data_IF_314789020028
#
_entry.id   IF_314789020028
#
_cell.length_a   1.000
_cell.length_b   1.000
_cell.length_c   1.000
_cell.angle_alpha   90.00
_cell.angle_beta   90.00
_cell.angle_gamma   90.00
#
_symmetry.space_group_name_H-M   'P 1'
#
loop_
_entity.id
_entity.type
_entity.pdbx_description
1 polymer ?
#
# COMPACT_ATOMS: atom_id res chain seq x y z
N UNK A 1 -15.21 15.15 4.95
CA UNK A 1 -16.07 15.38 6.28
C UNK A 1 -16.14 14.02 6.97
N UNK A 2 -17.11 12.60 5.91
CA UNK A 2 -17.60 11.84 5.88
C UNK A 2 -16.08 10.61 6.19
N UNK A 3 -15.17 10.71 5.18
CA UNK A 3 -14.00 10.11 5.72
C UNK A 3 -13.02 10.25 6.68
N UNK A 4 -12.87 11.32 7.33
CA UNK A 4 -12.38 11.47 8.52
C UNK A 4 -12.79 11.12 9.68
N UNK A 5 -14.48 11.16 9.49
CA UNK A 5 -15.33 10.82 10.65
C UNK A 5 -15.14 9.18 10.96
N UNK A 6 -15.06 8.51 9.81
CA UNK A 6 -14.58 7.10 9.18
C UNK A 6 -13.50 6.29 9.49
N UNK A 7 -12.52 6.86 9.51
CA UNK A 7 -11.04 6.66 10.03
C UNK A 7 -10.73 6.07 10.95
N UNK A 8 -11.06 6.43 12.04
CA UNK A 8 -10.95 5.90 13.35
C UNK A 8 -11.75 4.89 13.73
N UNK A 9 -12.62 4.92 13.24
CA UNK A 9 -13.62 3.08 13.50
C UNK A 9 -12.65 2.03 12.37
N UNK A 10 -12.06 2.31 11.18
CA UNK A 10 -11.71 1.55 10.42
C UNK A 10 -10.12 1.10 10.97
N UNK A 11 -9.49 2.17 11.16
CA UNK A 11 -8.30 2.28 12.15
C UNK A 11 -8.34 0.73 13.55
N UNK A 12 -9.72 1.56 14.50
CA UNK A 12 -10.20 0.62 15.56
C UNK A 12 -9.90 -0.93 15.03
N UNK A 13 -11.01 -1.37 13.63
CA UNK A 13 -10.57 -2.72 13.47
C UNK A 13 -9.57 -2.98 12.60
N UNK A 14 -8.81 -2.59 12.28
CA UNK A 14 -7.32 -2.74 11.89
C UNK A 14 -6.86 -3.20 13.04
N UNK A 15 -6.43 -2.22 13.89
CA UNK A 15 -5.70 -2.42 15.28
C UNK A 15 -6.05 -4.00 15.77
N UNK A 16 -7.25 -4.31 16.27
CA UNK A 16 -7.54 -4.98 17.06
C UNK A 16 -7.83 -6.57 16.38
N UNK A 17 -7.96 -6.24 15.05
CA UNK A 17 -7.82 -7.65 14.49
C UNK A 17 -6.39 -8.13 13.35
N UNK A 18 -5.49 -8.58 13.79
CA UNK A 18 -4.38 -8.69 12.85
C UNK A 18 -4.39 -9.42 11.38
N UNK A 19 -5.34 -10.03 11.11
CA UNK A 19 -5.74 -10.74 10.32
C UNK A 19 -6.44 -9.53 9.58
N UNK A 20 -6.75 -8.14 9.39
CA UNK A 20 -7.50 -7.14 8.77
C UNK A 20 -5.85 -6.33 8.01
N UNK A 21 -5.37 -6.43 9.09
CA UNK A 21 -3.74 -5.50 8.91
C UNK A 21 -2.99 -6.75 7.36
N UNK A 22 -2.55 -7.98 8.10
CA UNK A 22 -2.30 -8.44 6.79
C UNK A 22 -3.41 -8.73 5.47
N UNK A 23 -4.30 -8.75 5.45
CA UNK A 23 -4.98 -8.59 4.13
C UNK A 23 -4.54 -7.74 3.58
N UNK A 24 -4.66 -6.03 4.31
CA UNK A 24 -4.10 -4.83 3.48
C UNK A 24 -3.13 -5.21 3.39
N UNK A 25 -2.12 -5.43 3.78
CA UNK A 25 -0.53 -5.27 3.35
C UNK A 25 -0.58 -6.19 1.84
N UNK A 26 -1.36 -7.18 1.80
CA UNK A 26 -1.33 -7.97 0.84
C UNK A 26 -1.67 -7.46 -0.50
N UNK A 27 -3.24 -6.84 0.00
CA UNK A 27 -3.95 -6.03 -1.06
C UNK A 27 -3.13 -5.12 -1.63
N UNK A 28 -2.36 -4.11 -0.74
CA UNK A 28 -1.37 -3.04 -1.42
C UNK A 28 -0.20 -3.74 -2.12
N UNK A 29 0.57 -4.78 -1.66
CA UNK A 29 1.19 -5.47 -2.26
C UNK A 29 0.97 -5.38 -4.09
N UNK A 30 -0.38 -6.22 -3.68
CA UNK A 30 -0.15 -7.04 -5.26
C UNK A 30 -1.07 -5.67 -6.33
N UNK A 31 -2.20 -5.17 -5.83
CA UNK A 31 -2.40 -3.73 -6.86
C UNK A 31 -1.23 -2.76 -7.14
N UNK A 32 -0.30 -2.71 -6.50
CA UNK A 32 0.58 -1.63 -6.31
C UNK A 32 1.71 -2.31 -7.67
N UNK A 33 1.75 -3.71 -7.56
CA UNK A 33 2.72 -4.26 -8.60
C UNK A 33 2.03 -4.73 -10.07
N UNK A 34 0.61 -4.96 -9.73
CA UNK A 34 -0.12 -5.11 -11.03
C UNK A 34 -0.41 -3.97 -11.94
N UNK A 35 -0.28 -2.75 -11.28
CA UNK A 35 -0.24 -1.06 -11.91
C UNK A 35 0.71 -1.28 -12.79
N UNK A 36 2.30 -1.73 -11.96
CA UNK A 36 3.38 -2.38 -13.45
C UNK A 36 3.57 -3.67 -13.87
N UNK A 37 1.77 -3.83 -14.46
CA UNK A 37 2.23 -5.12 -15.17
C UNK A 37 2.39 -6.47 -14.35
N UNK A 38 3.00 -6.36 -13.25
CA UNK A 38 3.43 -7.45 -13.03
C UNK A 38 2.32 -8.69 -13.27
N UNK A 39 2.76 -9.93 -13.62
CA UNK A 39 2.00 -11.12 -13.72
C UNK A 39 1.39 -12.20 -12.27
N UNK A 40 1.67 -11.74 -11.09
CA UNK A 40 1.69 -12.56 -10.05
C UNK A 40 0.00 -11.84 -9.99
N UNK A 41 -0.84 -13.05 -9.35
CA UNK A 41 -2.48 -12.69 -9.09
C UNK A 41 -2.07 -12.65 -7.94
N UNK A 42 -3.60 -12.49 -7.23
CA UNK A 42 -3.89 -11.69 -5.67
C UNK A 42 -3.65 -13.24 -4.84
N UNK A 43 -4.17 -14.30 -5.62
CA UNK A 43 -4.23 -15.59 -4.53
C UNK A 43 -2.68 -16.01 -4.80
N UNK A 44 -1.46 -15.88 -6.44
CA UNK A 44 -0.93 -15.80 -5.54
C UNK A 44 0.22 -15.28 -4.73
N UNK A 45 -0.07 -14.01 -4.81
CA UNK A 45 0.56 -12.80 -3.57
C UNK A 45 0.06 -13.19 -2.53
N UNK A 46 -0.60 -14.14 -2.04
CA UNK A 46 -1.02 -14.47 -1.05
C UNK A 46 -0.60 -15.65 -0.42
N UNK A 47 -0.23 -16.60 -1.52
CA UNK A 47 0.79 -18.04 -1.31
C UNK A 47 2.38 -17.42 -1.19
N UNK A 48 2.65 -16.64 -1.68
CA UNK A 48 3.91 -15.45 -1.20
C UNK A 48 4.26 -15.47 -0.21
N UNK A 49 3.22 -14.32 -0.04
CA UNK A 49 3.65 -13.64 1.83
C UNK A 49 3.28 -14.76 2.64
N UNK A 50 2.19 -14.93 2.57
CA UNK A 50 1.55 -15.92 3.90
C UNK A 50 2.73 -17.41 3.94
N UNK A 51 2.72 -18.20 2.89
CA UNK A 51 3.08 -19.60 2.91
C UNK A 51 4.33 -19.44 2.91
N UNK A 52 4.80 -18.88 2.07
CA UNK A 52 6.31 -18.50 2.14
C UNK A 52 6.77 -19.78 0.90
N UNK A 53 5.77 -19.99 -0.26
CA UNK A 53 5.51 -21.21 -1.03
C UNK A 53 6.06 -20.11 -2.55
N UNK A 54 6.84 -21.13 -3.62
CA UNK A 54 6.83 -20.48 -4.93
C UNK A 54 5.46 -20.61 -5.74
N UNK A 55 5.94 -19.87 -6.63
CA UNK A 55 4.55 -19.65 -7.65
C UNK A 55 5.35 -20.17 -8.85
N UNK A 56 3.96 -20.76 -10.02
CA UNK A 56 4.82 -20.65 -11.33
C UNK A 56 4.86 -19.34 -12.28
N UNK A 57 5.57 -18.70 -11.82
CA UNK A 57 5.50 -16.98 -12.88
C UNK A 57 7.17 -16.21 -12.77
N UNK A 58 7.37 -15.75 -13.53
CA UNK A 58 8.87 -15.53 -14.07
C UNK A 58 9.79 -14.67 -12.64
N UNK A 59 10.43 -15.29 -12.15
CA UNK A 59 11.41 -14.68 -11.46
C UNK A 59 11.54 -13.59 -10.83
N UNK A 60 11.81 -12.76 -11.65
CA UNK A 60 11.35 -11.03 -12.11
C UNK A 60 9.89 -10.95 -10.86
N UNK A 61 9.12 -11.17 -11.46
CA UNK A 61 7.35 -10.90 -11.07
C UNK A 61 7.80 -11.33 -9.46
N UNK A 62 7.99 -12.64 -9.47
CA UNK A 62 7.97 -12.91 -7.84
C UNK A 62 9.10 -11.96 -7.09
N UNK A 63 9.93 -12.20 -6.73
CA UNK A 63 10.97 -10.63 -6.46
C UNK A 63 10.23 -9.51 -6.01
N UNK A 64 9.51 -9.01 -7.15
CA UNK A 64 8.68 -7.75 -7.20
C UNK A 64 8.19 -8.01 -5.58
N UNK A 65 7.18 -8.90 -5.64
CA UNK A 65 6.36 -9.28 -4.48
C UNK A 65 6.88 -9.13 -3.28
N UNK A 66 8.08 -9.89 -3.85
CA UNK A 66 8.52 -10.17 -2.00
C UNK A 66 9.14 -8.97 -1.45
N UNK A 67 9.68 -8.06 -2.59
CA UNK A 67 11.01 -6.68 -2.38
C UNK A 67 9.53 -5.57 -2.19
N UNK A 68 8.53 -5.47 -2.42
CA UNK A 68 7.47 -4.47 -2.28
C UNK A 68 6.74 -4.90 -1.00
N UNK A 69 6.63 -6.29 -0.71
CA UNK A 69 6.15 -6.72 0.97
C UNK A 69 7.21 -5.99 1.87
N UNK A 70 8.63 -6.32 1.45
CA UNK A 70 9.46 -5.60 2.74
C UNK A 70 9.23 -4.53 2.73
N UNK A 71 9.22 -3.48 1.90
CA UNK A 71 8.89 -2.39 1.71
C UNK A 71 7.42 -1.60 2.52
N UNK A 72 6.65 -2.49 2.12
CA UNK A 72 5.02 -2.73 3.44
C UNK A 72 5.96 -2.43 4.39
N UNK A 73 6.40 -3.49 5.11
CA UNK A 73 6.57 -3.74 6.31
C UNK A 73 7.20 -2.74 7.03
N UNK A 74 8.45 -1.99 6.14
CA UNK A 74 9.10 -0.63 6.21
C UNK A 74 8.34 0.38 6.45
N UNK A 75 7.48 0.83 6.08
CA UNK A 75 6.07 1.70 5.40
C UNK A 75 5.28 2.01 6.87
N UNK A 76 5.60 0.54 7.40
CA UNK A 76 4.59 0.37 8.85
C UNK A 76 5.58 1.17 10.07
N UNK A 77 6.96 0.78 10.05
CA UNK A 77 8.33 0.69 10.65
C UNK A 77 7.99 2.71 10.94
N UNK A 78 8.34 3.15 9.69
CA UNK A 78 8.44 4.36 9.65
C UNK A 78 6.73 5.13 10.22
N UNK A 79 5.72 4.47 9.94
CA UNK A 79 4.64 5.65 10.33
C UNK A 79 4.61 5.25 11.86
N UNK A 80 4.97 4.18 12.51
CA UNK A 80 4.98 3.99 14.21
C UNK A 80 5.98 5.19 14.42
N UNK A 81 7.21 5.49 13.72
CA UNK A 81 8.05 6.15 14.41
C UNK A 81 7.30 7.81 14.12
N UNK A 82 6.35 8.12 13.28
CA UNK A 82 6.43 9.24 13.01
C UNK A 82 7.43 9.90 12.12
N UNK A 83 8.19 9.65 11.04
CA UNK A 83 9.46 9.75 10.39
C UNK A 83 8.60 10.80 9.22
N UNK A 84 9.47 11.45 8.71
CA UNK A 84 9.07 12.71 7.82
C UNK A 84 9.22 12.31 6.32
N UNK A 85 8.05 12.88 5.37
CA UNK A 85 8.62 12.60 4.44
C UNK A 85 9.88 13.36 4.14
N UNK A 86 11.26 12.72 2.96
CA UNK A 86 12.14 12.94 3.36
C UNK A 86 12.94 12.12 1.89
N UNK A 87 14.06 13.28 1.30
CA UNK A 87 15.15 12.57 0.20
C UNK A 87 15.50 11.20 0.79
N UNK A 88 15.75 10.81 2.00
CA UNK A 88 16.07 9.88 3.03
C UNK A 88 15.58 8.76 2.60
N UNK A 89 13.69 8.67 2.59
CA UNK A 89 12.41 7.98 2.64
C UNK A 89 12.45 7.26 1.47
N UNK A 90 12.59 8.73 0.81
CA UNK A 90 12.29 7.84 -0.99
C UNK A 90 13.49 7.10 -1.74
N UNK A 91 14.70 7.52 -1.17
CA UNK A 91 15.40 6.60 -1.63
C UNK A 91 15.80 5.16 -0.69
N UNK A 92 15.28 4.84 0.59
CA UNK A 92 15.48 3.94 1.26
C UNK A 92 13.81 2.88 0.71
N UNK A 93 12.95 3.43 0.69
CA UNK A 93 11.72 2.96 0.09
C UNK A 93 12.00 2.53 -1.71
N UNK A 94 12.40 3.12 -2.95
CA UNK A 94 13.38 2.83 -3.88
C UNK A 94 14.37 1.29 -3.42
N UNK A 95 15.23 1.38 -2.87
CA UNK A 95 15.97 0.43 -2.65
C UNK A 95 15.48 -0.79 -2.11
N UNK A 96 14.36 -0.90 -1.63
CA UNK A 96 13.23 -1.85 -1.60
C UNK A 96 12.86 -2.44 -2.39
N UNK A 97 12.17 -1.53 -2.96
CA UNK A 97 11.01 -1.71 -4.77
C UNK A 97 11.85 -2.34 -5.65
N UNK A 98 13.44 -1.83 -5.61
CA UNK A 98 13.67 -1.78 -6.98
C UNK A 98 15.06 -1.63 -6.70
N UNK A 99 15.92 -2.71 -5.87
CA UNK A 99 17.38 -3.36 -5.25
C UNK A 99 18.23 -3.37 -6.76
N UNK A 100 17.75 -4.14 -8.20
CA UNK A 100 18.18 -3.93 -9.37
C UNK A 100 18.87 -2.65 -9.73
N UNK A 101 17.81 -2.12 -9.68
CA UNK A 101 18.13 -0.23 -10.11
C UNK A 101 19.44 0.23 -9.52
N UNK A 102 19.43 -0.02 -8.35
CA UNK A 102 20.92 1.05 -7.55
C UNK A 102 21.49 1.08 -8.39
N UNK A 103 22.57 0.18 -9.06
CA UNK A 103 23.76 0.26 -9.40
C UNK A 103 23.80 1.55 -10.92
N UNK A 104 22.69 1.94 -11.12
CA UNK A 104 21.96 2.90 -11.94
C UNK A 104 21.92 4.02 -11.16
N UNK A 105 22.17 4.48 -9.89
CA UNK A 105 22.02 5.56 -9.08
C UNK A 105 23.56 6.40 -8.73
N UNK A 106 23.79 7.67 -8.56
CA UNK A 106 25.02 8.40 -8.54
C UNK A 106 24.81 8.38 -6.96
N UNK A 107 25.86 7.58 -6.68
CA UNK A 107 26.23 7.69 -5.24
C UNK A 107 26.04 8.80 -4.41
N UNK A 108 26.09 10.13 -5.70
CA UNK A 108 26.45 11.28 -4.74
C UNK A 108 25.47 12.02 -4.21
N UNK A 109 24.31 11.26 -5.11
CA UNK A 109 22.75 12.20 -5.00
C UNK A 109 21.89 11.21 -4.53
N UNK A 110 22.14 9.80 -4.47
CA UNK A 110 21.14 8.77 -4.39
C UNK A 110 19.98 8.49 -5.80
N UNK A 111 20.35 9.52 -6.45
CA UNK A 111 19.27 9.39 -7.54
C UNK A 111 19.64 9.08 -9.00
N UNK A 112 18.75 8.90 -9.66
CA UNK A 112 19.39 8.63 -11.35
C UNK A 112 20.40 9.64 -11.74
N UNK A 113 21.27 9.04 -12.83
CA UNK A 113 22.11 9.92 -13.63
C UNK A 113 22.09 10.09 -14.96
N UNK A 114 21.34 9.30 -15.51
CA UNK A 114 20.62 9.39 -16.74
C UNK A 114 19.83 10.09 -16.84
N UNK A 115 18.77 10.22 -18.29
CA UNK A 115 17.73 11.40 -18.55
C UNK A 115 17.21 10.01 -18.94
N UNK A 116 15.39 9.93 -18.12
CA UNK A 116 14.42 9.21 -18.10
C UNK A 116 13.31 10.02 -18.65
N UNK A 117 12.51 8.69 -19.12
CA UNK A 117 11.07 8.82 -19.99
C UNK A 117 10.39 8.31 -19.42
N UNK A 118 9.11 8.25 -19.10
CA UNK A 118 7.58 8.21 -18.53
C UNK A 118 6.89 7.31 -19.60
N UNK A 119 6.71 5.97 -20.01
CA UNK A 119 6.14 4.98 -20.68
C UNK A 119 4.81 5.72 -21.23
N UNK A 120 4.43 6.05 -22.05
CA UNK A 120 2.98 6.69 -22.44
C UNK A 120 2.70 7.31 -22.39
N UNK A 121 3.65 8.59 -22.55
CA UNK A 121 3.45 10.07 -21.99
C UNK A 121 4.50 10.84 -22.64
N UNK A 122 3.77 12.51 -23.18
CA UNK A 122 4.67 13.41 -23.64
C UNK A 122 5.48 14.40 -22.34
N UNK A 123 5.35 13.29 -21.08
CA UNK A 123 6.11 14.02 -19.90
C UNK A 123 7.29 14.30 -19.85
N UNK A 124 7.87 15.03 -20.46
CA UNK A 124 9.34 15.75 -19.38
C UNK A 124 10.17 15.27 -18.18
N UNK A 125 10.56 14.03 -17.80
CA UNK A 125 11.25 14.11 -16.56
C UNK A 125 12.64 15.33 -16.35
N UNK A 126 12.76 15.17 -14.78
CA UNK A 126 13.63 16.43 -14.65
C UNK A 126 14.80 15.83 -15.17
N UNK A 127 15.83 17.00 -15.21
CA UNK A 127 17.27 16.74 -15.07
C UNK A 127 18.26 16.26 -14.46
N UNK A 128 18.76 15.13 -14.27
CA UNK A 128 19.76 14.19 -13.61
C UNK A 128 19.99 15.32 -11.91
N UNK A 129 20.38 16.49 -13.07
CA UNK A 129 21.32 17.10 -11.74
C UNK A 129 20.21 18.42 -11.34
N UNK A 130 18.98 18.23 -11.78
CA UNK A 130 17.73 19.23 -10.35
C UNK A 130 17.09 18.08 -9.76
N UNK A 131 17.32 16.76 -9.58
CA UNK A 131 16.12 15.96 -9.35
C UNK A 131 16.04 16.27 -7.50
N UNK A 132 17.30 16.44 -6.72
CA UNK A 132 17.54 16.52 -5.91
C UNK A 132 16.78 18.19 -4.89
N UNK A 133 17.10 19.00 -5.86
CA UNK A 133 16.45 20.64 -5.37
C UNK A 133 14.86 20.26 -6.00
N UNK A 134 14.70 19.58 -7.20
CA UNK A 134 13.01 19.60 -6.89
C UNK A 134 12.43 18.59 -6.06
N UNK A 135 12.56 17.43 -5.24
CA UNK A 135 12.36 17.06 -4.79
C UNK A 135 12.47 17.82 -3.40
N UNK A 136 13.34 18.44 -2.52
CA UNK A 136 13.53 19.03 -1.86
C UNK A 136 12.31 19.96 -1.97
N UNK A 137 12.00 20.76 -2.93
CA UNK A 137 11.07 22.15 -2.87
C UNK A 137 9.72 21.15 -2.96
N UNK A 138 9.29 19.96 -3.74
CA UNK A 138 8.01 19.44 -3.86
C UNK A 138 7.68 18.86 -2.10
N UNK A 139 8.82 18.90 -1.34
CA UNK A 139 8.52 18.28 0.29
C UNK A 139 8.31 19.74 0.77
N UNK A 140 8.56 20.39 0.64
CA UNK A 140 8.92 21.74 1.41
C UNK A 140 7.25 22.40 1.24
N UNK A 141 6.82 22.07 -0.09
CA UNK A 141 5.55 22.49 -0.70
C UNK A 141 4.11 21.99 0.24
N UNK A 142 4.50 20.62 -0.01
CA UNK A 142 3.78 19.61 1.06
C UNK A 142 3.91 20.38 2.26
N UNK A 143 4.54 20.28 2.98
CA UNK A 143 4.57 20.52 4.56
C UNK A 143 4.22 22.10 5.00
N UNK A 144 4.32 22.62 4.02
CA UNK A 144 3.76 24.82 4.12
C UNK A 144 2.25 24.87 3.41
N UNK A 145 2.08 24.32 2.60
CA UNK A 145 0.62 24.09 1.68
C UNK A 145 -0.67 24.21 2.81
N UNK A 146 -1.55 25.00 2.40
CA UNK A 146 -2.66 25.09 3.19
C UNK A 146 -4.24 24.45 2.36
N UNK A 147 -3.63 24.34 1.88
CA UNK A 147 -4.85 22.84 0.26
C UNK A 147 -5.16 22.26 1.55
N UNK A 148 -6.66 21.28 1.08
CA UNK A 148 -6.90 20.01 1.45
C UNK A 148 -6.35 18.77 1.13
N UNK A 149 -6.14 18.18 2.15
CA UNK A 149 -4.87 17.08 2.65
C UNK A 149 -5.03 16.22 1.59
N UNK A 150 -6.11 16.01 0.79
CA UNK A 150 -5.90 14.90 -0.46
C UNK A 150 -5.59 15.81 -1.58
N UNK A 151 -5.59 17.21 -1.77
CA UNK A 151 -5.60 17.82 -3.00
C UNK A 151 -3.70 17.79 -2.61
N UNK A 152 -2.97 17.87 -1.51
CA UNK A 152 -1.68 18.04 -1.17
C UNK A 152 -1.05 16.83 -1.23
N UNK A 153 -1.63 16.00 -1.00
CA UNK A 153 -1.22 14.47 -1.40
C UNK A 153 -0.84 14.23 -2.68
N UNK A 154 -2.10 14.48 -3.47
CA UNK A 154 -2.54 14.07 -5.10
C UNK A 154 -1.17 15.20 -5.88
N UNK A 155 -0.88 16.59 -5.55
CA UNK A 155 -0.04 17.32 -6.27
C UNK A 155 1.43 16.67 -6.06
N UNK A 156 1.47 16.33 -4.61
CA UNK A 156 2.35 15.82 -4.37
C UNK A 156 3.23 14.75 -5.21
N UNK A 157 2.18 13.67 -5.02
CA UNK A 157 2.56 12.61 -5.58
C UNK A 157 2.42 12.64 -7.07
N UNK A 158 2.02 13.44 -7.94
CA UNK A 158 1.83 14.03 -9.17
C UNK A 158 3.08 15.02 -9.34
N UNK A 159 3.85 15.33 -8.74
CA UNK A 159 5.04 15.77 -8.91
C UNK A 159 6.70 14.81 -8.59
N UNK A 160 6.42 13.97 -7.67
CA UNK A 160 7.28 13.04 -7.60
C UNK A 160 7.32 12.23 -8.89
N UNK A 161 6.09 11.96 -9.50
CA UNK A 161 6.37 11.08 -11.19
C UNK A 161 6.61 11.52 -11.70
N UNK A 162 6.18 12.70 -11.93
CA UNK A 162 6.96 14.17 -13.02
C UNK A 162 8.21 14.19 -12.82
N UNK A 163 8.88 14.27 -11.46
CA UNK A 163 10.51 14.37 -11.46
C UNK A 163 10.78 12.98 -12.18
N UNK A 164 10.55 11.92 -11.21
CA UNK A 164 10.63 10.38 -12.14
C UNK A 164 12.15 10.34 -11.52
N UNK A 165 12.66 9.89 -10.11
CA UNK A 165 13.99 10.59 -9.52
C UNK A 165 14.93 9.20 -9.65
N UNK A 166 14.36 8.00 -10.02
CA UNK A 166 15.12 6.61 -10.04
C UNK A 166 14.97 5.92 -11.11
N UNK A 167 16.22 5.18 -11.73
CA UNK A 167 15.55 4.87 -12.86
C UNK A 167 14.99 3.80 -12.95
N UNK A 168 14.08 2.98 -12.10
CA UNK A 168 13.03 1.92 -11.84
C UNK A 168 12.27 2.23 -10.34
N UNK A 169 11.13 2.00 -10.23
CA UNK A 169 10.40 1.64 -9.02
C UNK A 169 9.69 2.71 -8.78
N UNK A 170 10.27 3.84 -9.67
CA UNK A 170 9.18 5.07 -9.32
C UNK A 170 7.91 4.98 -9.04
N UNK A 171 6.48 4.63 -9.82
CA UNK A 171 5.32 4.35 -8.99
C UNK A 171 4.99 3.85 -8.11
N UNK A 172 5.90 2.60 -7.40
CA UNK A 172 5.53 1.72 -6.59
C UNK A 172 6.17 2.56 -5.38
N UNK A 173 7.40 3.69 -5.42
CA UNK A 173 7.99 4.14 -4.69
C UNK A 173 7.15 5.65 -4.26
N UNK A 174 6.22 6.25 -5.12
CA UNK A 174 5.31 7.08 -5.30
C UNK A 174 3.83 6.80 -4.45
N UNK A 175 3.67 5.57 -4.82
CA UNK A 175 2.67 4.75 -3.81
C UNK A 175 2.48 4.38 -2.23
N UNK A 176 4.16 4.05 -1.81
CA UNK A 176 4.37 4.11 -0.49
C UNK A 176 4.46 5.23 -0.05
N UNK A 177 5.08 6.35 -0.46
CA UNK A 177 5.28 7.57 -0.07
C UNK A 177 3.63 8.37 -0.03
N UNK A 178 2.96 8.08 -0.76
CA UNK A 178 1.45 8.08 -0.56
C UNK A 178 0.97 7.70 0.21
N UNK A 179 1.38 6.41 0.90
CA UNK A 179 0.36 5.58 2.00
C UNK A 179 1.22 6.04 3.22
N UNK A 180 2.74 6.55 3.41
CA UNK A 180 3.24 7.14 4.56
C UNK A 180 2.45 8.29 4.72
N UNK A 181 1.74 8.95 4.08
CA UNK A 181 1.48 9.74 4.57
C UNK A 181 0.18 9.81 5.12
N UNK A 182 -1.03 9.12 4.19
CA UNK A 182 -2.19 8.58 4.70
C UNK A 182 -2.37 7.97 5.87
N UNK A 183 -1.18 7.24 6.15
CA UNK A 183 -1.68 6.47 7.71
C UNK A 183 -0.70 7.63 8.51
N UNK A 184 0.05 8.17 8.35
CA UNK A 184 0.30 9.19 9.79
C UNK A 184 -0.92 9.95 9.99
N UNK A 185 -1.66 10.13 8.94
CA UNK A 185 -2.85 10.96 9.15
C UNK A 185 -4.23 10.44 9.43
N UNK A 186 -3.84 8.98 10.28
CA UNK A 186 -5.07 8.11 10.90
C UNK A 186 -5.36 7.34 9.64
N UNK A 187 -5.85 7.31 8.12
CA UNK A 187 -5.76 6.60 6.98
C UNK A 187 -5.38 5.18 7.30
N UNK A 188 -6.52 3.69 6.94
CA UNK A 188 -5.38 2.46 6.65
C UNK A 188 -4.50 2.33 4.84
N UNK A 189 -3.67 1.74 5.31
CA UNK A 189 -3.02 1.17 4.40
C UNK A 189 -3.87 0.93 2.99
N UNK A 190 -3.86 1.47 1.95
CA UNK A 190 -4.64 2.22 0.55
C UNK A 190 -3.96 1.88 -0.56
N UNK A 191 -5.03 0.69 -1.21
CA UNK A 191 -4.17 0.34 -2.29
C UNK A 191 -5.54 1.00 -3.80
N UNK A 192 -4.48 1.49 -4.42
CA UNK A 192 -5.08 2.08 -5.63
C UNK A 192 -5.79 0.40 -6.70
N UNK A 193 -6.77 0.30 -6.74
CA UNK A 193 -7.23 -1.36 -7.08
C UNK A 193 -7.82 -1.14 -8.79
N UNK A 194 -7.53 -2.38 -9.61
CA UNK A 194 -6.95 -2.70 -10.75
C UNK A 194 -9.12 -1.54 -11.36
N UNK A 195 -9.68 -1.48 -10.50
CA UNK A 195 -10.54 -0.69 -10.94
C UNK A 195 -10.86 0.48 -11.07
N UNK A 196 -9.81 1.12 -10.39
CA UNK A 196 -8.93 2.33 -10.51
C UNK A 196 -8.15 2.87 -11.21
N UNK A 197 -7.64 1.39 -11.80
CA UNK A 197 -5.85 2.04 -12.48
C UNK A 197 -6.11 2.89 -14.08
N UNK A 198 -7.40 2.47 -14.46
CA UNK A 198 -7.13 3.44 -15.52
C UNK A 198 -7.58 5.17 -15.13
N UNK A 199 -8.23 5.13 -14.49
CA UNK A 199 -8.32 6.68 -13.36
C UNK A 199 -7.67 7.42 -12.96
N UNK A 200 -6.70 6.49 -12.70
CA UNK A 200 -5.56 6.91 -11.79
C UNK A 200 -4.28 7.15 -13.08
N UNK A 201 -4.43 6.39 -13.71
CA UNK A 201 -2.90 6.81 -14.88
C UNK A 201 -3.28 8.01 -15.74
N UNK A 202 -5.08 7.95 -16.30
CA UNK A 202 -5.39 8.90 -16.75
C UNK A 202 -5.25 10.31 -15.93
N UNK A 203 -5.13 10.43 -14.54
CA UNK A 203 -5.02 11.70 -13.92
C UNK A 203 -3.89 12.39 -14.11
N UNK A 204 -2.66 11.76 -14.62
CA UNK A 204 -1.80 12.79 -15.10
C UNK A 204 -1.31 13.20 -16.13
N UNK A 205 -2.35 12.67 -16.95
CA UNK A 205 -2.87 13.48 -18.51
C UNK A 205 -3.69 14.41 -18.38
N UNK A 206 -4.61 14.39 -17.30
CA UNK A 206 -6.14 15.12 -16.85
C UNK A 206 -5.64 16.97 -17.47
N UNK A 207 -6.57 17.97 -17.44
CA UNK A 207 -6.28 18.86 -17.71
C UNK A 207 -6.95 19.43 -15.69
N UNK A 208 -7.01 19.06 -15.27
CA UNK A 208 -6.91 19.23 -13.54
C UNK A 208 -6.47 18.00 -13.09
N UNK A 209 -5.29 17.51 -13.14
CA UNK A 209 -4.41 16.25 -12.47
C UNK A 209 -4.87 16.58 -10.84
N UNK A 210 -4.32 17.41 -10.32
CA UNK A 210 -4.39 16.99 -8.48
C UNK A 210 -5.72 16.98 -8.36
N UNK A 211 -6.94 17.99 -8.93
CA UNK A 211 -8.70 17.33 -8.94
C UNK A 211 -8.43 15.83 -8.94
N UNK A 212 -8.13 15.19 -10.04
CA UNK A 212 -8.72 14.17 -10.52
C UNK A 212 -7.81 13.11 -9.60
N UNK A 213 -6.77 13.13 -8.92
CA UNK A 213 -6.18 12.35 -8.30
C UNK A 213 -6.80 12.24 -7.20
N UNK A 214 -6.66 13.70 -6.95
CA UNK A 214 -7.43 13.54 -4.94
C UNK A 214 -9.13 12.98 -5.11
N UNK A 215 -9.52 12.81 -6.02
CA UNK A 215 -10.84 12.05 -6.39
C UNK A 215 -10.65 10.37 -6.16
N UNK A 216 -9.27 9.95 -7.14
CA UNK A 216 -9.07 8.98 -7.36
C UNK A 216 -8.54 8.00 -5.27
N UNK A 217 -7.60 8.97 -4.95
CA UNK A 217 -7.63 8.38 -3.65
C UNK A 217 -8.12 8.45 -2.87
N UNK A 218 -9.60 9.16 -2.53
CA UNK A 218 -10.42 9.42 -1.95
C UNK A 218 -11.44 8.27 -1.97
N UNK A 219 -11.93 7.95 -3.34
CA UNK A 219 -12.15 6.62 -3.95
C UNK A 219 -11.43 5.54 -3.54
N UNK A 220 -10.36 5.25 -3.69
CA UNK A 220 -9.46 4.06 -3.24
C UNK A 220 -9.70 4.06 -1.50
N UNK A 221 -9.27 5.48 -0.94
CA UNK A 221 -10.01 4.82 0.96
C UNK A 221 -11.09 4.64 0.88
N UNK A 222 -11.84 5.16 0.64
CA UNK A 222 -13.69 4.63 0.89
C UNK A 222 -13.47 2.89 0.44
N UNK A 223 -13.13 2.87 -0.66
CA UNK A 223 -13.29 1.07 -1.28
C UNK A 223 -12.34 0.40 0.07
N UNK A 224 -11.62 1.27 0.45
CA UNK A 224 -10.31 0.55 1.55
C UNK A 224 -11.33 -0.34 2.92
N UNK A 225 -11.96 1.06 3.04
CA UNK A 225 -12.91 1.11 4.11
C UNK A 225 -14.56 -0.22 3.92
N UNK A 226 -14.37 -0.11 2.91
CA UNK A 226 -15.28 -1.23 2.86
C UNK A 226 -15.04 -2.41 2.91
N UNK A 227 -13.70 -2.96 2.11
CA UNK A 227 -12.75 -3.84 2.49
C UNK A 227 -12.62 -4.35 3.95
N UNK A 228 -12.60 -3.61 4.59
CA UNK A 228 -12.00 -3.32 6.04
C UNK A 228 -13.43 -3.84 7.02
N UNK A 229 -14.70 -3.57 6.08
CA UNK A 229 -15.95 -3.67 6.70
C UNK A 229 -16.24 -5.42 6.75
N UNK A 230 -15.91 -5.70 5.30
CA UNK A 230 -16.30 -6.86 4.48
C UNK A 230 -15.56 -8.20 5.75
N UNK A 231 -13.73 -7.41 5.72
CA UNK A 231 -13.05 -8.54 6.44
C UNK A 231 -13.08 -8.38 8.18
N UNK A 232 -14.02 -7.38 8.69
CA UNK A 232 -14.60 -7.84 10.02
C UNK A 232 -16.03 -8.84 9.86
N UNK A 233 -16.74 -8.73 9.20
CA UNK A 233 -17.77 -9.46 9.55
C UNK A 233 -17.35 -10.61 8.75
N UNK A 234 -16.44 -11.10 8.29
CA UNK A 234 -15.86 -12.69 7.57
C UNK A 234 -15.48 -13.25 9.03
N UNK A 235 -14.30 -11.76 9.91
CA UNK A 235 -13.69 -12.81 11.32
C UNK A 235 -14.92 -13.02 12.30
N UNK A 236 -16.09 -11.62 12.38
CA UNK A 236 -16.96 -12.20 13.57
C UNK A 236 -17.60 -13.62 13.17
N UNK A 237 -17.65 -13.97 12.01
CA UNK A 237 -18.76 -15.10 11.86
C UNK A 237 -17.81 -16.50 11.80
N UNK A 238 -16.48 -16.41 11.28
CA UNK A 238 -15.60 -17.32 11.98
C UNK A 238 -15.39 -17.46 13.14
N UNK A 239 -15.36 -16.92 13.91
CA UNK A 239 -15.34 -16.19 15.86
C UNK A 239 -16.29 -17.35 16.05
N UNK A 240 -17.61 -16.73 15.75
CA UNK A 240 -19.22 -17.36 16.10
C UNK A 240 -19.08 -18.92 15.51
N UNK A 241 -18.81 -19.24 14.54
CA UNK A 241 -18.85 -20.62 14.39
C UNK A 241 -17.89 -21.39 15.03
N UNK A 242 -16.75 -21.21 15.53
CA UNK A 242 -15.62 -21.29 16.19
C UNK A 242 -16.46 -22.04 17.59
N UNK A 243 -16.74 -20.45 18.48
CA UNK A 243 -17.38 -20.72 19.62
C UNK A 243 -18.22 -21.37 19.95
N UNK A 244 -19.78 -21.45 18.40
CA UNK A 244 -20.77 -22.34 18.95
C UNK A 244 -20.23 -23.79 19.05
N UNK A 245 -19.04 -24.74 17.67
CA UNK A 245 -18.70 -25.66 17.43
C UNK A 245 -18.01 -26.62 19.13
N UNK A 246 -17.52 -25.27 19.62
CA UNK A 246 -16.70 -25.66 20.94
C UNK A 246 -17.62 -26.07 21.99
N UNK A 247 -18.68 -25.18 22.02
CA UNK A 247 -19.76 -25.23 23.10
C UNK A 247 -20.61 -26.75 22.76
N UNK A 248 -20.59 -27.04 21.88
CA UNK A 248 -21.39 -28.17 21.01
C UNK A 248 -20.92 -29.40 21.42
N UNK A 249 -19.61 -29.54 21.46
CA UNK A 249 -18.53 -30.80 21.33
C UNK A 249 -18.41 -30.48 23.33
N UNK A 250 -18.54 -29.85 23.88
CA UNK A 250 -18.41 -29.52 25.22
C UNK A 250 -19.72 -30.52 26.03
N UNK A 251 -20.97 -29.46 25.44
CA UNK A 251 -22.12 -30.21 25.70
C UNK A 251 -22.37 -31.83 25.17
N UNK A 252 -21.76 -32.50 24.43
CA UNK A 252 -21.49 -33.63 24.09
C UNK A 252 -20.76 -34.51 24.90
N UNK A 253 -20.08 -34.01 25.26
CA UNK A 253 -19.09 -34.79 26.13
C UNK A 253 -19.17 -35.10 27.17
N UNK A 254 -19.89 -34.00 27.92
CA UNK A 254 -20.70 -33.90 29.19
C UNK A 254 -21.94 -34.64 29.25
N UNK A 255 -22.33 -34.67 28.44
CA UNK A 255 -24.19 -35.37 28.06
C UNK A 255 -23.35 -36.91 28.37
N UNK A 256 -22.39 -37.67 27.40
CA UNK A 256 -21.71 -39.09 27.27
C UNK A 256 -21.15 -39.18 28.77
N UNK A 257 -20.42 -38.80 29.39
CA UNK A 257 -20.37 -38.94 30.67
C UNK A 257 -20.87 -38.90 31.83
N UNK A 258 -21.96 -38.06 31.60
CA UNK A 258 -23.37 -38.73 32.70
C UNK A 258 -23.87 -39.74 32.15
N UNK A 259 -23.90 -39.94 30.82
CA UNK A 259 -24.71 -41.41 30.41
C UNK A 259 -23.86 -42.39 31.23
N UNK A 260 -22.67 -42.43 31.36
CA UNK A 260 -21.70 -43.62 31.76
C UNK A 260 -21.45 -43.72 33.05
N UNK A 261 -21.93 -42.62 34.02
CA UNK A 261 -22.03 -42.83 35.34
C UNK A 261 -23.51 -43.23 35.90
N UNK A 262 -24.64 -43.21 34.78
CA UNK A 262 -25.84 -44.10 35.35
C UNK A 262 -25.52 -45.18 34.92
N UNK A 263 -24.96 -46.09 33.88
CA UNK A 263 -24.63 -47.46 33.26
C UNK A 263 -23.82 -48.47 34.55
N UNK A 264 -23.05 -47.32 35.67
CA UNK A 264 -22.34 -47.77 36.57
C UNK A 264 -23.31 -48.14 38.08
#
# INVERSE_FOLDING_TARGET
MQLDEEKTLMMKAVNAIPFIKDELDIRFTYHSNHIENNAVTYGETKTIIRDGLGVVKPLKDIREIENHHKAVEYLHLLVSEAQPLSLKTMREFNALVAPEAQEHISPQTGFRFNLAEIQGTDVKTSEPHDIAYRLENIINEYNNSNEPFFDRIAKFHLEFEQIHPFPDGNGRTGRLLMNLELMKNGYPLTAIEDVNKVAYLDAFNHQNPVGKLSEVIKLSVANTFDFIKKKQAEYRAKSFKATHNSLKDKFQKESEAAHELKIK
#
